data_IF_700222675111
#
_entry.id   IF_700222675111
#
_cell.length_a   1.000
_cell.length_b   1.000
_cell.length_c   1.000
_cell.angle_alpha   90.00
_cell.angle_beta   90.00
_cell.angle_gamma   90.00
#
_symmetry.space_group_name_H-M   'P 1'
#
loop_
_entity.id
_entity.type
_entity.pdbx_description
1 polymer ?
#
# COMPACT_ATOMS: atom_id res chain seq x y z
N UNK A 1 -22.64 -13.36 -6.15
CA UNK A 1 -23.78 -11.82 -5.47
C UNK A 1 -24.47 -12.20 -5.25
N UNK A 2 -24.34 -12.09 -3.82
CA UNK A 2 -25.84 -12.62 -3.28
C UNK A 2 -25.69 -11.46 -2.40
N UNK A 3 -27.32 -11.02 -2.44
CA UNK A 3 -27.94 -10.05 -1.43
C UNK A 3 -29.22 -10.25 -0.36
N UNK A 4 -28.87 -10.21 0.62
CA UNK A 4 -29.95 -10.43 1.64
C UNK A 4 -30.41 -9.32 2.55
N UNK A 5 -31.73 -9.14 2.21
CA UNK A 5 -32.63 -7.79 2.46
C UNK A 5 -33.15 -8.32 3.75
N UNK A 6 -33.08 -7.39 4.61
CA UNK A 6 -33.97 -7.37 6.05
C UNK A 6 -34.73 -6.64 6.16
N UNK A 7 -35.78 -7.03 6.23
CA UNK A 7 -37.35 -6.26 6.60
C UNK A 7 -37.74 -6.13 7.55
N UNK A 8 -38.09 -5.00 8.15
CA UNK A 8 -38.34 -4.88 9.22
C UNK A 8 -39.70 -5.60 10.19
N UNK A 9 -39.67 -7.13 10.03
CA UNK A 9 -40.24 -8.21 10.41
C UNK A 9 -39.60 -9.24 10.85
N UNK A 10 -37.65 -8.35 10.80
CA UNK A 10 -37.02 -9.61 11.14
C UNK A 10 -36.83 -10.90 10.13
N UNK A 11 -36.92 -10.50 9.38
CA UNK A 11 -37.12 -12.09 8.19
C UNK A 11 -35.94 -11.45 6.91
N UNK A 12 -34.97 -12.73 7.00
CA UNK A 12 -34.25 -12.52 5.62
C UNK A 12 -34.81 -13.06 4.28
N UNK A 13 -34.93 -12.05 3.26
CA UNK A 13 -35.17 -12.70 2.21
C UNK A 13 -33.91 -12.74 0.78
N UNK A 14 -33.61 -14.25 0.56
CA UNK A 14 -32.70 -13.88 -0.20
C UNK A 14 -33.21 -13.77 -1.86
N UNK A 15 -32.67 -12.36 -2.14
CA UNK A 15 -32.61 -12.17 -3.03
C UNK A 15 -31.84 -12.61 -4.46
N UNK A 16 -32.15 -13.34 -5.32
CA UNK A 16 -31.09 -13.80 -6.39
C UNK A 16 -31.97 -13.16 -7.87
N UNK A 17 -31.67 -12.44 -8.69
CA UNK A 17 -31.81 -11.98 -9.94
C UNK A 17 -32.45 -10.98 -10.52
N UNK A 18 -33.16 -11.05 -11.52
CA UNK A 18 -33.06 -9.45 -12.22
C UNK A 18 -33.74 -8.33 -11.38
N UNK A 19 -35.42 -8.80 -10.40
CA UNK A 19 -35.77 -8.35 -9.37
C UNK A 19 -35.02 -6.92 -9.00
N UNK A 20 -33.78 -7.07 -8.61
CA UNK A 20 -32.62 -5.59 -8.59
C UNK A 20 -33.36 -4.22 -9.35
N UNK A 21 -32.92 -4.56 -10.74
CA UNK A 21 -33.60 -3.47 -11.51
C UNK A 21 -34.76 -2.84 -11.79
N UNK A 22 -36.14 -3.58 -11.57
CA UNK A 22 -37.52 -3.05 -11.17
C UNK A 22 -37.66 -2.44 -9.57
N UNK A 23 -37.12 -2.11 -9.33
CA UNK A 23 -37.07 -0.97 -7.65
C UNK A 23 -36.01 0.37 -7.96
N UNK A 24 -35.32 0.22 -9.19
CA UNK A 24 -34.47 1.47 -8.79
C UNK A 24 -35.14 2.74 -9.85
N UNK A 25 -36.03 1.66 -10.38
CA UNK A 25 -36.46 2.92 -11.54
C UNK A 25 -38.28 3.07 -12.00
N UNK A 26 -38.88 3.15 -10.24
CA UNK A 26 -40.14 3.48 -10.33
C UNK A 26 -39.97 4.80 -9.98
N UNK A 27 -40.86 6.07 -10.98
CA UNK A 27 -40.79 7.08 -10.02
C UNK A 27 -42.02 7.59 -9.55
N UNK A 28 -42.79 7.78 -7.99
CA UNK A 28 -43.75 7.52 -7.74
C UNK A 28 -44.30 6.70 -6.51
N UNK A 29 -43.45 7.04 -5.34
CA UNK A 29 -44.15 7.21 -3.83
C UNK A 29 -42.91 7.09 -2.86
N UNK A 30 -43.09 8.03 -2.36
CA UNK A 30 -41.91 8.06 -0.83
C UNK A 30 -42.39 7.27 0.05
N UNK A 31 -42.46 5.81 0.13
CA UNK A 31 -42.15 5.42 1.40
C UNK A 31 -40.51 5.56 2.44
N UNK A 32 -40.87 6.73 3.65
CA UNK A 32 -39.38 6.48 4.02
C UNK A 32 -39.08 5.45 4.94
N UNK A 33 -38.83 4.37 4.39
CA UNK A 33 -38.10 2.68 4.52
C UNK A 33 -36.67 3.22 4.75
N UNK A 34 -35.94 3.49 5.33
CA UNK A 34 -34.40 3.79 5.18
C UNK A 34 -33.58 2.44 5.27
N UNK A 35 -33.40 1.82 4.09
CA UNK A 35 -32.55 0.68 4.37
C UNK A 35 -31.09 0.63 4.43
N UNK A 36 -30.78 0.05 5.59
CA UNK A 36 -29.30 0.21 5.68
C UNK A 36 -28.97 -1.14 4.53
N UNK A 37 -28.19 -0.47 3.45
CA UNK A 37 -27.10 -1.56 2.83
C UNK A 37 -26.08 -2.21 3.54
N UNK A 38 -26.23 -3.39 4.53
CA UNK A 38 -25.07 -3.45 4.98
C UNK A 38 -24.11 -4.36 3.73
N UNK A 39 -23.00 -3.31 3.22
CA UNK A 39 -22.18 -4.28 2.43
C UNK A 39 -21.22 -5.66 3.33
N UNK A 40 -21.06 -6.35 3.28
CA UNK A 40 -20.31 -7.32 3.90
C UNK A 40 -18.96 -6.72 2.49
N UNK A 41 -17.94 -6.24 3.50
CA UNK A 41 -16.80 -6.42 2.62
C UNK A 41 -16.16 -7.79 2.96
N UNK A 42 -16.52 -8.58 2.57
CA UNK A 42 -15.70 -10.28 2.76
C UNK A 42 -14.40 -9.66 2.46
N UNK A 43 -13.11 -9.22 2.81
CA UNK A 43 -12.03 -9.40 2.54
C UNK A 43 -11.63 -10.23 1.15
N UNK A 44 -11.54 -9.54 0.10
CA UNK A 44 -10.80 -10.44 -1.28
C UNK A 44 -9.33 -10.87 -0.22
N UNK A 45 -9.64 -11.72 -0.18
CA UNK A 45 -8.32 -12.45 0.16
C UNK A 45 -7.33 -12.76 -0.93
N UNK A 46 -6.11 -11.76 -1.00
CA UNK A 46 -5.72 -12.42 -1.94
C UNK A 46 -5.09 -13.74 -1.97
N UNK A 47 -4.99 -14.46 -2.99
CA UNK A 47 -4.15 -15.57 -2.81
C UNK A 47 -3.18 -15.94 -3.61
N UNK A 48 -2.47 -15.41 -2.59
CA UNK A 48 -1.20 -15.63 -2.28
C UNK A 48 -0.22 -16.26 -1.15
N UNK A 49 0.71 -17.02 -1.78
CA UNK A 49 1.36 -16.95 -0.31
C UNK A 49 2.56 -16.61 0.49
N UNK A 50 2.47 -16.55 1.73
CA UNK A 50 3.30 -15.68 1.89
C UNK A 50 4.41 -15.41 1.56
N UNK A 51 4.89 -16.18 0.77
CA UNK A 51 6.40 -16.06 0.38
C UNK A 51 5.85 -14.69 -1.14
N UNK A 52 4.87 -14.93 -1.69
CA UNK A 52 4.25 -13.92 -2.50
C UNK A 52 3.99 -12.28 -2.15
N UNK A 53 3.21 -12.71 -0.99
CA UNK A 53 3.11 -11.05 -0.19
C UNK A 53 4.18 -10.52 0.40
N UNK A 54 5.17 -11.24 0.65
CA UNK A 54 6.42 -10.43 1.15
C UNK A 54 7.03 -10.22 -0.16
N UNK A 55 7.10 -10.85 -1.39
CA UNK A 55 7.96 -10.13 -2.42
C UNK A 55 7.38 -9.29 -2.94
N UNK A 56 5.90 -8.87 -3.02
CA UNK A 56 5.07 -8.23 -2.99
C UNK A 56 5.33 -6.47 -2.38
N UNK A 57 5.44 -6.90 -1.27
CA UNK A 57 5.60 -6.24 -0.02
C UNK A 57 7.05 -5.13 -0.67
N UNK A 58 8.14 -5.92 -0.36
CA UNK A 58 9.22 -5.69 -0.38
C UNK A 58 9.63 -4.88 -2.18
N UNK A 59 8.98 -5.28 -3.28
CA UNK A 59 8.95 -4.40 -4.43
C UNK A 59 8.13 -3.48 -4.91
N UNK A 60 6.53 -3.21 -4.09
CA UNK A 60 6.30 -2.08 -3.88
C UNK A 60 6.36 -1.11 -3.32
N UNK A 61 6.42 -1.33 -1.79
CA UNK A 61 7.05 -0.44 -0.96
C UNK A 61 8.34 0.18 -0.94
N UNK A 62 9.82 -0.96 -1.45
CA UNK A 62 10.97 -0.53 -1.51
C UNK A 62 11.24 -0.99 -0.50
N UNK A 63 10.92 -1.39 0.45
CA UNK A 63 11.50 -2.21 1.79
C UNK A 63 12.57 -3.26 1.68
N UNK A 64 13.63 -3.10 2.43
CA UNK A 64 14.81 -3.97 3.01
C UNK A 64 13.89 -5.19 3.75
N UNK A 65 14.36 -6.24 3.45
CA UNK A 65 14.18 -7.57 4.84
C UNK A 65 14.61 -7.15 5.92
N UNK A 66 15.06 -5.97 6.24
CA UNK A 66 15.56 -5.50 7.70
C UNK A 66 14.05 -4.53 8.20
N UNK A 67 13.57 -3.52 7.44
CA UNK A 67 12.33 -2.69 7.45
C UNK A 67 11.22 -3.64 7.41
N UNK A 68 11.02 -4.60 6.37
CA UNK A 68 9.72 -5.11 6.77
C UNK A 68 9.50 -6.48 7.78
N UNK A 69 10.68 -7.21 8.30
CA UNK A 69 10.54 -7.74 9.83
C UNK A 69 10.37 -6.80 10.72
N UNK A 70 11.15 -5.69 10.94
CA UNK A 70 10.36 -4.34 11.84
C UNK A 70 8.66 -4.26 11.95
N UNK A 71 8.47 -4.08 10.62
CA UNK A 71 7.46 -3.29 10.94
C UNK A 71 6.35 -4.62 10.98
N UNK A 72 6.77 -5.80 10.65
CA UNK A 72 5.83 -7.34 11.09
C UNK A 72 6.04 -7.78 12.49
N UNK A 73 7.11 -7.43 13.09
CA UNK A 73 7.63 -7.23 14.55
C UNK A 73 8.28 -8.76 15.02
N UNK A 74 8.63 -9.27 13.86
CA UNK A 74 9.40 -10.22 14.17
C UNK A 74 10.91 -10.46 13.49
N UNK A 75 11.44 -11.36 13.87
CA UNK A 75 13.37 -11.79 13.42
C UNK A 75 13.12 -12.02 11.97
N UNK A 76 14.34 -11.51 11.77
CA UNK A 76 14.97 -11.10 10.16
C UNK A 76 15.32 -13.04 9.64
N UNK A 77 15.50 -13.72 10.57
CA UNK A 77 15.41 -15.04 10.25
C UNK A 77 14.18 -15.94 10.13
N UNK A 78 12.94 -15.28 10.56
CA UNK A 78 11.50 -15.49 10.58
C UNK A 78 11.10 -15.42 9.65
N UNK A 79 11.55 -13.58 9.01
CA UNK A 79 11.14 -13.56 7.84
C UNK A 79 11.99 -14.18 6.48
N UNK A 80 13.13 -14.85 6.34
CA UNK A 80 13.90 -15.26 5.34
C UNK A 80 13.21 -17.01 5.48
N UNK A 81 12.79 -17.80 6.38
CA UNK A 81 12.14 -18.62 6.54
C UNK A 81 10.69 -18.94 5.48
N UNK A 82 9.83 -17.88 5.33
CA UNK A 82 8.76 -17.56 4.96
C UNK A 82 9.11 -17.11 3.48
N UNK A 83 10.31 -16.56 3.26
CA UNK A 83 10.49 -16.65 1.66
C UNK A 83 10.95 -17.65 1.47
N UNK A 84 12.13 -18.20 2.10
CA UNK A 84 12.36 -19.66 1.57
C UNK A 84 11.46 -20.69 1.37
N UNK A 85 9.99 -20.71 2.17
CA UNK A 85 8.66 -21.25 2.04
C UNK A 85 8.67 -22.53 3.52
N UNK A 86 9.94 -22.23 4.00
CA UNK A 86 10.40 -23.74 5.01
C UNK A 86 9.87 -22.94 6.47
N UNK A 87 8.91 -22.03 6.80
CA UNK A 87 7.95 -21.69 7.67
C UNK A 87 6.84 -20.92 7.08
N UNK A 88 6.03 -21.10 7.78
CA UNK A 88 4.63 -19.94 7.54
C UNK A 88 4.53 -19.12 8.65
N UNK A 89 3.58 -18.00 8.37
CA UNK A 89 3.55 -17.10 9.68
C UNK A 89 2.08 -17.23 10.86
N UNK A 90 2.39 -17.22 11.97
CA UNK A 90 1.42 -17.07 12.62
C UNK A 90 0.27 -16.39 12.54
N UNK A 91 -1.07 -16.67 12.92
CA UNK A 91 -2.22 -15.98 12.35
C UNK A 91 -1.87 -14.08 12.76
N UNK A 92 -1.51 -13.76 13.47
CA UNK A 92 -1.45 -12.32 14.18
C UNK A 92 -0.18 -11.82 12.74
N UNK A 93 0.77 -12.36 12.86
CA UNK A 93 1.99 -12.07 11.77
C UNK A 93 1.15 -11.85 10.25
N UNK A 94 0.48 -13.34 9.85
CA UNK A 94 -0.22 -13.60 8.62
C UNK A 94 -1.31 -12.66 8.44
N UNK A 95 -2.18 -11.76 9.48
CA UNK A 95 -3.38 -10.83 9.19
C UNK A 95 -1.98 -9.60 9.29
N UNK A 96 -1.33 -8.97 9.10
CA UNK A 96 -0.60 -7.40 9.22
C UNK A 96 0.35 -7.69 7.50
N UNK A 97 0.94 -9.16 7.61
CA UNK A 97 1.40 -9.57 6.35
C UNK A 97 0.25 -9.30 5.24
N UNK A 98 -1.02 -9.96 5.16
CA UNK A 98 -2.08 -10.00 3.88
C UNK A 98 -2.50 -8.32 4.41
N UNK A 99 -2.53 -7.85 5.06
CA UNK A 99 -3.06 -6.31 5.63
C UNK A 99 -2.39 -5.19 4.14
N UNK A 100 -0.64 -5.64 4.41
CA UNK A 100 0.37 -4.90 3.76
C UNK A 100 0.33 -5.30 2.38
N UNK A 101 0.22 -6.47 2.18
CA UNK A 101 -0.15 -7.04 0.66
C UNK A 101 -1.57 -6.70 0.25
N UNK A 102 -2.32 -6.11 0.36
CA UNK A 102 -3.59 -6.46 -0.25
C UNK A 102 -3.56 -4.67 -0.54
N UNK A 103 -2.87 -3.56 0.64
CA UNK A 103 -2.77 -2.07 0.36
C UNK A 103 -1.82 -1.83 -0.72
N UNK A 104 -0.82 -2.77 -1.05
CA UNK A 104 0.19 -2.66 -2.09
C UNK A 104 0.02 -3.00 -3.14
N UNK A 105 -1.27 -4.28 -3.51
CA UNK A 105 -1.95 -4.89 -4.68
C UNK A 105 -2.86 -4.20 -4.98
N UNK A 106 -3.69 -3.20 -4.37
CA UNK A 106 -4.54 -2.71 -4.58
C UNK A 106 -4.38 -1.23 -5.40
N UNK A 107 -2.99 -0.60 -5.01
CA UNK A 107 -2.67 0.70 -5.24
C UNK A 107 -1.26 0.33 -6.65
N UNK A 108 -1.01 -1.36 -6.92
CA UNK A 108 -0.06 -1.40 -7.98
C UNK A 108 -0.65 -1.28 -9.01
N UNK A 109 -0.21 0.01 -9.86
CA UNK A 109 -0.65 -0.04 -11.24
C UNK A 109 -0.04 -0.63 -12.19
N UNK A 110 1.23 -1.11 -11.80
CA UNK A 110 1.98 -1.54 -12.95
C UNK A 110 3.24 -2.38 -11.61
N UNK A 111 4.09 -4.05 -12.12
CA UNK A 111 4.76 -4.52 -11.53
C UNK A 111 5.90 -4.27 -11.26
N UNK A 112 6.57 -3.18 -12.46
CA UNK A 112 7.78 -2.21 -12.24
C UNK A 112 7.60 -1.05 -11.03
N UNK A 113 6.53 -1.01 -10.66
CA UNK A 113 6.27 0.10 -9.72
C UNK A 113 6.96 0.12 -8.21
N UNK A 114 7.47 0.78 -7.83
CA UNK A 114 8.12 1.44 -6.08
C UNK A 114 8.24 2.55 -5.52
N UNK A 115 8.03 2.99 -4.55
CA UNK A 115 7.37 3.85 -4.13
C UNK A 115 9.11 4.30 -3.52
N UNK A 116 9.03 6.12 -3.75
CA UNK A 116 10.22 6.97 -3.82
C UNK A 116 10.80 6.31 -2.60
N UNK A 117 12.16 6.08 -2.52
CA UNK A 117 12.52 5.92 -0.82
C UNK A 117 12.73 6.72 -0.07
N UNK A 118 12.56 7.90 -0.61
CA UNK A 118 12.73 9.19 0.54
C UNK A 118 11.64 9.53 1.47
N UNK A 119 10.41 8.76 1.08
CA UNK A 119 9.29 8.73 1.86
C UNK A 119 8.92 7.77 2.68
N UNK A 120 10.11 6.70 2.61
CA UNK A 120 10.01 5.87 3.61
C UNK A 120 10.34 5.94 4.74
N UNK A 121 11.79 6.72 4.73
CA UNK A 121 12.54 6.59 5.83
C UNK A 121 12.42 8.11 6.48
N UNK A 122 11.85 8.99 5.85
CA UNK A 122 11.91 10.06 6.13
C UNK A 122 10.45 11.15 6.33
N UNK A 123 10.28 11.86 6.93
CA UNK A 123 8.63 12.59 7.18
C UNK A 123 8.01 13.03 5.74
N UNK A 124 6.73 12.47 5.32
CA UNK A 124 6.18 12.64 4.02
C UNK A 124 5.63 14.12 3.85
N UNK A 125 5.50 15.01 2.85
CA UNK A 125 5.33 16.08 2.82
C UNK A 125 3.78 16.13 3.49
N UNK A 126 3.61 16.94 4.27
CA UNK A 126 1.84 17.08 4.49
C UNK A 126 1.52 16.24 5.79
N UNK A 127 2.78 15.28 6.51
CA UNK A 127 2.55 14.31 7.47
C UNK A 127 3.28 14.39 7.96
N UNK A 128 3.25 14.09 9.51
CA UNK A 128 4.02 14.32 10.68
C UNK A 128 5.25 12.90 10.83
N UNK A 129 4.78 12.20 10.01
CA UNK A 129 5.73 10.92 10.36
C UNK A 129 6.27 10.23 8.91
N UNK A 130 7.05 9.72 8.94
CA UNK A 130 7.77 8.44 7.33
C UNK A 130 6.94 7.25 7.17
N UNK A 131 6.71 6.63 6.41
CA UNK A 131 5.88 6.00 5.96
C UNK A 131 6.46 4.76 6.69
N UNK A 132 7.57 3.86 7.28
CA UNK A 132 7.91 3.09 7.56
C UNK A 132 7.37 3.33 9.18
N UNK A 133 7.31 4.38 10.02
CA UNK A 133 6.74 4.82 11.02
C UNK A 133 4.83 4.38 11.34
N UNK A 134 4.60 4.90 10.37
CA UNK A 134 2.85 4.64 10.25
C UNK A 134 2.55 3.17 10.36
N UNK A 135 3.33 2.58 9.18
CA UNK A 135 3.00 0.70 9.09
C UNK A 135 3.71 -0.14 9.98
N UNK A 136 5.18 0.72 10.92
CA UNK A 136 5.54 -0.21 11.87
C UNK A 136 4.16 -0.08 13.38
N UNK A 137 3.09 1.06 13.18
CA UNK A 137 2.51 1.24 14.74
C UNK A 137 1.41 -0.18 14.63
N UNK A 138 0.24 -0.02 14.56
CA UNK A 138 -1.12 -0.90 14.42
C UNK A 138 -1.49 -0.72 13.21
N UNK A 139 -2.19 -1.59 12.67
CA UNK A 139 -3.01 -1.43 11.00
C UNK A 139 -3.95 -1.07 11.16
N UNK A 140 -4.48 -0.72 12.26
CA UNK A 140 -6.07 -0.44 12.79
C UNK A 140 -6.98 0.05 11.97
N UNK A 141 -6.40 1.82 11.46
CA UNK A 141 -7.31 2.25 10.78
C UNK A 141 -6.87 2.20 8.99
N UNK A 142 -7.40 1.06 8.55
CA UNK A 142 -6.89 0.87 6.94
C UNK A 142 -7.30 1.96 6.10
N UNK A 143 -8.36 3.06 6.44
CA UNK A 143 -9.04 3.96 5.59
C UNK A 143 -8.08 4.85 5.58
N UNK A 144 -7.72 4.98 6.58
CA UNK A 144 -5.84 6.29 6.83
C UNK A 144 -4.51 5.61 6.05
N UNK A 145 -4.54 4.81 5.96
CA UNK A 145 -3.21 3.88 5.23
C UNK A 145 -3.48 3.65 3.95
N UNK A 146 -4.80 3.33 3.43
CA UNK A 146 -4.82 3.70 2.18
C UNK A 146 -5.07 4.57 1.35
N UNK A 147 -5.77 5.44 2.02
CA UNK A 147 -5.49 7.19 1.10
C UNK A 147 -3.82 8.07 1.47
N UNK A 148 -3.45 7.63 2.60
CA UNK A 148 -1.71 7.81 2.78
C UNK A 148 -1.15 7.00 1.65
N UNK A 149 -0.97 6.01 1.72
CA UNK A 149 -0.31 5.04 0.31
C UNK A 149 -0.62 5.48 -0.97
N UNK A 150 -1.95 5.72 -1.30
CA UNK A 150 -2.46 6.29 -2.10
C UNK A 150 -1.93 7.23 -2.83
N UNK A 151 -2.08 8.38 -1.57
CA UNK A 151 -1.01 9.93 -1.48
C UNK A 151 0.36 10.03 -1.99
N UNK A 152 0.99 8.95 -1.62
CA UNK A 152 2.45 8.27 -1.31
C UNK A 152 2.78 8.12 -2.82
N UNK A 153 1.87 6.90 -3.26
CA UNK A 153 2.03 6.81 -5.40
C UNK A 153 1.98 8.13 -5.75
N UNK A 154 0.51 8.65 -5.78
CA UNK A 154 1.13 9.93 -6.78
C UNK A 154 2.19 10.56 -6.68
N UNK A 155 2.54 10.97 -5.44
CA UNK A 155 3.99 12.15 -4.93
C UNK A 155 5.17 11.18 -5.97
N UNK A 156 5.19 10.01 -5.78
CA UNK A 156 5.96 9.04 -6.48
C UNK A 156 6.09 9.43 -7.86
N UNK A 157 5.19 9.02 -8.35
CA UNK A 157 4.97 9.12 -9.96
C UNK A 157 5.17 10.88 -10.58
N UNK A 158 4.59 11.93 -9.82
CA UNK A 158 4.63 13.33 -10.41
C UNK A 158 6.21 13.23 -9.85
N UNK A 159 7.00 12.87 -9.12
CA UNK A 159 8.19 13.14 -8.75
C UNK A 159 9.09 12.60 -10.03
N UNK A 160 8.78 11.48 -10.54
CA UNK A 160 9.42 10.82 -11.52
C UNK A 160 9.03 11.44 -12.76
N UNK A 161 7.46 11.93 -13.48
CA UNK A 161 7.70 12.61 -14.45
C UNK A 161 8.20 14.04 -14.46
N UNK A 162 8.33 14.60 -13.01
CA UNK A 162 9.21 15.97 -13.05
C UNK A 162 10.92 15.84 -13.44
N UNK A 163 11.56 15.06 -12.83
CA UNK A 163 12.58 14.34 -13.28
C UNK A 163 12.81 13.48 -14.86
N UNK A 164 11.58 13.15 -15.43
CA UNK A 164 12.14 12.95 -16.61
C UNK A 164 12.20 14.22 -17.81
N UNK A 165 11.29 15.09 -17.25
CA UNK A 165 11.14 16.55 -17.55
C UNK A 165 12.02 17.42 -17.75
N UNK A 166 12.56 17.28 -16.74
CA UNK A 166 14.16 17.76 -16.47
C UNK A 166 15.21 17.96 -17.99
N UNK A 167 15.34 19.02 -18.34
CA UNK A 167 16.53 18.71 -19.45
C UNK A 167 17.78 18.78 -18.78
N UNK A 168 18.73 17.19 -19.60
CA UNK A 168 19.36 16.60 -18.63
C UNK A 168 20.84 17.16 -18.85
N UNK A 169 20.86 18.59 -19.45
CA UNK A 169 21.85 19.50 -19.21
C UNK A 169 22.30 20.08 -17.56
N UNK A 170 21.95 19.76 -17.00
CA UNK A 170 22.52 19.80 -15.59
C UNK A 170 22.99 19.08 -14.52
N UNK A 171 23.29 17.56 -15.18
CA UNK A 171 24.39 17.11 -14.63
C UNK A 171 25.70 16.75 -15.31
N UNK A 172 25.97 18.05 -16.05
CA UNK A 172 27.47 17.87 -15.80
C UNK A 172 28.17 18.95 -15.01
N UNK A 173 27.95 18.46 -14.34
CA UNK A 173 29.64 18.26 -12.87
C UNK A 173 30.75 18.34 -13.40
N UNK A 174 31.23 19.71 -13.72
CA UNK A 174 32.19 19.68 -14.70
C UNK A 174 33.46 19.13 -13.26
N UNK A 175 33.85 18.52 -13.58
CA UNK A 175 34.57 17.01 -13.09
C UNK A 175 35.89 17.80 -12.92
N UNK A 176 36.27 18.49 -13.95
CA UNK A 176 37.56 19.61 -13.56
C UNK A 176 37.66 20.35 -12.58
N UNK A 177 36.89 20.86 -11.89
CA UNK A 177 36.50 21.68 -10.84
C UNK A 177 36.61 20.50 -9.55
N UNK A 178 36.25 19.68 -9.57
CA UNK A 178 36.77 18.43 -8.45
C UNK A 178 38.35 17.66 -7.98
N UNK A 179 38.68 18.05 -9.48
CA UNK A 179 40.42 17.33 -9.48
C UNK A 179 40.82 18.44 -8.62
N UNK A 180 41.09 20.20 -9.34
CA UNK A 180 41.45 21.34 -9.13
C UNK A 180 41.84 21.26 -7.41
N UNK A 181 40.52 21.15 -6.77
CA UNK A 181 40.46 21.28 -5.34
C UNK A 181 41.09 19.94 -4.36
N UNK A 182 41.60 19.04 -5.05
CA UNK A 182 42.60 17.94 -4.52
C UNK A 182 43.68 18.32 -4.22
N UNK A 183 43.91 18.62 -5.51
CA UNK A 183 45.50 18.89 -5.87
C UNK A 183 46.14 19.88 -5.26
N UNK A 184 45.11 20.91 -4.55
CA UNK A 184 45.73 22.12 -4.12
C UNK A 184 45.85 21.61 -2.17
N UNK A 185 45.54 20.24 -2.16
CA UNK A 185 45.14 19.98 -0.61
C UNK A 185 46.86 19.33 -0.32
N UNK A 186 47.63 18.96 -1.47
CA UNK A 186 48.47 17.72 -1.80
C UNK A 186 50.13 18.85 -1.59
N UNK A 187 50.20 20.10 -1.53
CA UNK A 187 51.70 21.09 -1.41
C UNK A 187 51.51 21.44 -0.39
N UNK A 188 51.29 20.95 0.94
CA UNK A 188 51.02 21.61 2.38
C UNK A 188 51.15 21.07 3.37
N UNK A 189 52.40 20.17 2.63
CA UNK A 189 52.93 19.12 4.21
C UNK A 189 54.42 19.09 4.32
#
# INVERSE_FOLDING_TARGET
MEMKIRNNYGLFEEVTGPALYGWMNKPETYSTTSFIVIIRNDPVYITMSPTEQVRLILSFYGFSKTELAQIIGISRPALYAWIDGTSEPERENHDKLSALAQLAHDMRADPSFTLFHGYINRPIPGYDKSLLEYLSGTLDDMAFLSVLVKNISRMTVERKERLDAMPKARYSVDTSTLDDNLSSLSDGA
#
